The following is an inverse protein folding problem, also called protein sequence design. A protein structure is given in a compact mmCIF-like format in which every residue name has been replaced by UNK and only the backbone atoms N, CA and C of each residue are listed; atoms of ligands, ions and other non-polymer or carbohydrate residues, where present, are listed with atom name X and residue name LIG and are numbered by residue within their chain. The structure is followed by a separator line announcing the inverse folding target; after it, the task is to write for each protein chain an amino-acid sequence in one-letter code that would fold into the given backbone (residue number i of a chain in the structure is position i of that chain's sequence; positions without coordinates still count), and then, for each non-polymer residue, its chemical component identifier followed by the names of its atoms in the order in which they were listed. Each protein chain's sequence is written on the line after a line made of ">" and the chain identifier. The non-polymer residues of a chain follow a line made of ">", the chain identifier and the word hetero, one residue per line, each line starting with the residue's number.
data_IF_575943527529
#
_entry.id   IF_575943527529
#
_cell.length_a   1.000
_cell.length_b   1.000
_cell.length_c   1.000
_cell.angle_alpha   90.00
_cell.angle_beta   90.00
_cell.angle_gamma   90.00
#
_symmetry.space_group_name_H-M   'P 1'
#
loop_
_entity.id
_entity.type
_entity.pdbx_description
1 polymer ?
#
# COMPACT_ATOMS: atom_id res chain seq x y z
N UNK A 1 21.26 9.17 17.92
CA UNK A 1 20.66 7.88 18.26
C UNK A 1 20.83 7.29 16.58
N UNK A 2 21.45 6.30 16.85
CA UNK A 2 21.66 5.54 15.42
C UNK A 2 20.06 5.30 14.43
N UNK A 3 19.93 5.76 13.88
CA UNK A 3 18.65 6.16 12.71
C UNK A 3 18.71 5.97 11.06
N UNK A 4 18.07 4.29 10.54
CA UNK A 4 17.85 4.20 9.47
C UNK A 4 16.88 4.49 8.68
N UNK A 5 16.41 4.71 7.46
CA UNK A 5 15.85 4.31 6.69
C UNK A 5 16.14 3.22 5.68
N UNK A 6 14.84 2.36 5.66
CA UNK A 6 14.81 1.64 4.56
C UNK A 6 13.53 1.63 4.32
N UNK A 7 13.80 0.80 3.05
CA UNK A 7 13.27 0.77 1.48
C UNK A 7 13.03 -1.13 1.66
N UNK A 8 11.53 -1.22 1.51
CA UNK A 8 11.25 -2.94 2.13
C UNK A 8 10.43 -3.24 0.87
N UNK A 9 10.59 -4.09 0.46
CA UNK A 9 9.45 -5.28 -0.21
C UNK A 9 8.86 -6.31 0.68
N UNK A 10 7.46 -6.40 0.50
CA UNK A 10 7.15 -8.07 1.12
C UNK A 10 5.74 -8.35 0.09
N UNK A 11 5.48 -9.84 0.03
CA UNK A 11 4.35 -10.21 -0.56
C UNK A 11 3.33 -10.53 0.98
N UNK A 12 2.52 -9.60 0.96
CA UNK A 12 1.79 -9.86 2.34
C UNK A 12 0.74 -10.76 2.48
N UNK A 13 0.69 -11.95 1.29
CA UNK A 13 -0.15 -13.10 1.73
C UNK A 13 -0.22 -13.91 2.57
N UNK A 14 0.58 -14.22 3.87
CA UNK A 14 0.82 -14.91 4.40
C UNK A 14 0.26 -13.77 5.84
N UNK A 15 0.67 -12.78 5.82
CA UNK A 15 0.64 -11.38 6.85
C UNK A 15 -0.73 -11.08 7.11
N UNK A 16 -0.80 -10.85 8.52
CA UNK A 16 -2.18 -10.21 8.87
C UNK A 16 -1.92 -8.84 8.92
N UNK A 17 -1.14 -7.55 8.05
CA UNK A 17 -0.89 -7.20 7.61
C UNK A 17 0.32 -6.42 8.07
N UNK A 18 1.04 -5.20 7.73
CA UNK A 18 2.18 -4.32 8.79
C UNK A 18 2.55 -4.53 10.12
N UNK A 19 1.22 -4.11 10.83
CA UNK A 19 1.09 -3.99 12.54
C UNK A 19 0.85 -5.07 13.40
N UNK A 20 1.83 -5.02 14.33
CA UNK A 20 2.28 -6.15 15.26
C UNK A 20 0.89 -5.88 16.19
N UNK A 21 0.36 -7.73 15.92
CA UNK A 21 -0.63 -7.40 16.44
C UNK A 21 -0.51 -9.38 17.45
N UNK A 22 -0.97 -9.21 18.17
CA UNK A 22 -1.00 -10.41 19.29
C UNK A 22 -1.35 -11.54 18.83
N UNK A 23 -0.78 -12.38 18.81
CA UNK A 23 -0.64 -14.18 18.42
C UNK A 23 -1.40 -14.26 16.73
N UNK A 24 -0.87 -12.94 16.11
CA UNK A 24 -0.90 -12.66 14.22
C UNK A 24 0.78 -12.90 14.04
N UNK A 25 1.30 -13.41 12.66
CA UNK A 25 2.03 -13.25 12.16
C UNK A 25 1.83 -11.98 10.93
N UNK A 26 2.94 -10.84 11.48
CA UNK A 26 2.53 -9.68 10.44
C UNK A 26 4.47 -8.70 10.29
N UNK A 27 4.25 -8.48 9.64
CA UNK A 27 5.44 -8.04 8.56
C UNK A 27 6.55 -7.28 9.98
N UNK A 28 5.84 -6.50 10.79
CA UNK A 28 6.52 -5.73 11.58
C UNK A 28 6.96 -6.83 13.06
N UNK A 29 6.16 -7.61 13.06
CA UNK A 29 6.67 -8.96 14.04
C UNK A 29 7.89 -9.42 14.04
N UNK A 30 7.81 -9.48 11.97
CA UNK A 30 9.25 -10.45 12.21
C UNK A 30 10.72 -9.22 12.11
N UNK A 31 10.49 -8.12 11.59
CA UNK A 31 11.10 -6.99 12.16
C UNK A 31 11.17 -6.84 13.45
N UNK A 32 10.49 -6.78 14.40
CA UNK A 32 10.73 -7.05 15.96
C UNK A 32 11.94 -8.08 16.18
N UNK A 33 11.32 -8.94 15.60
CA UNK A 33 12.53 -10.30 15.78
C UNK A 33 13.89 -10.37 15.48
N UNK A 34 13.82 -9.90 14.13
CA UNK A 34 15.08 -9.71 13.69
C UNK A 34 16.15 -8.65 14.10
N UNK A 35 15.68 -7.80 14.77
CA UNK A 35 16.18 -6.48 15.41
C UNK A 35 16.59 -6.90 16.81
N UNK A 36 15.71 -7.76 17.59
CA UNK A 36 16.12 -8.54 18.54
C UNK A 36 17.80 -9.51 18.76
N UNK A 37 17.28 -10.46 17.55
CA UNK A 37 18.37 -11.10 17.26
C UNK A 37 19.86 -10.36 16.76
N UNK A 38 19.47 -9.29 16.02
CA UNK A 38 21.12 -7.99 15.68
C UNK A 38 21.47 -7.46 16.53
N UNK A 39 20.49 -6.61 17.56
CA UNK A 39 21.16 -5.81 18.14
C UNK A 39 21.26 -6.06 19.78
N UNK A 40 21.06 -7.47 20.33
CA UNK A 40 20.50 -7.32 21.89
C UNK A 40 19.91 -6.09 22.43
N UNK A 41 19.24 -5.15 21.71
CA UNK A 41 19.19 -3.65 22.36
C UNK A 41 18.02 -3.36 21.71
N UNK A 42 17.18 -3.23 22.76
CA UNK A 42 15.26 -2.12 21.99
C UNK A 42 15.54 -1.62 20.96
N UNK A 43 14.48 -1.98 19.94
CA UNK A 43 14.63 -1.00 18.87
C UNK A 43 13.16 -0.78 18.24
N UNK A 44 13.14 0.38 17.91
CA UNK A 44 11.91 1.29 17.35
C UNK A 44 11.96 1.05 15.43
N UNK A 45 10.64 0.63 15.28
CA UNK A 45 10.38 0.04 13.74
C UNK A 45 8.84 0.47 13.57
N UNK A 46 8.78 1.42 12.36
CA UNK A 46 7.67 2.04 12.14
C UNK A 46 7.65 2.11 10.94
N UNK A 47 6.57 2.24 9.95
CA UNK A 47 6.45 1.64 8.86
C UNK A 47 5.61 3.14 8.20
N UNK A 48 6.05 3.85 6.78
CA UNK A 48 5.22 5.17 6.49
C UNK A 48 3.77 4.66 6.34
N UNK A 49 3.89 3.32 5.54
CA UNK A 49 1.86 3.37 5.88
C UNK A 49 1.65 1.60 5.91
N UNK A 50 1.09 1.57 7.06
CA UNK A 50 0.67 0.54 7.30
C UNK A 50 -0.83 -0.35 6.19
N UNK A 51 0.62 -1.91 5.81
CA UNK A 51 -1.05 -2.32 4.82
C UNK A 51 -1.64 -2.87 6.02
N UNK A 52 -2.87 -3.57 5.61
CA UNK A 52 -3.41 -4.50 5.63
C UNK A 52 -3.63 -5.72 5.68
N UNK A 53 -3.99 -6.76 6.03
CA UNK A 53 -4.04 -8.30 5.84
C UNK A 53 -4.05 -8.67 4.48
N UNK A 54 -3.10 -9.76 3.55
CA UNK A 54 -3.07 -9.91 2.22
C UNK A 54 -2.70 -8.71 1.43
N UNK A 55 -2.62 -7.45 1.88
CA UNK A 55 -1.56 -6.41 0.86
C UNK A 55 0.12 -6.47 1.15
N UNK A 56 0.05 -6.46 -0.10
CA UNK A 56 1.70 -6.72 -0.65
C UNK A 56 2.48 -5.10 -0.30
N UNK A 57 3.90 -4.93 -0.76
CA UNK A 57 4.32 -3.73 -0.63
C UNK A 57 5.68 -4.06 -1.53
N UNK A 58 5.67 -2.96 -2.93
CA UNK A 58 7.50 -2.75 -3.73
C UNK A 58 7.80 -2.17 -2.85
N UNK A 59 7.61 -1.24 -2.35
CA UNK A 59 8.79 -0.01 -1.49
C UNK A 59 7.81 0.74 -0.22
N UNK A 60 8.06 0.32 0.60
CA UNK A 60 7.63 0.45 1.97
C UNK A 60 8.72 1.15 3.01
N UNK A 61 8.83 2.48 2.94
CA UNK A 61 9.51 2.99 3.82
C UNK A 61 9.50 2.95 5.26
N UNK A 62 10.45 2.44 6.01
CA UNK A 62 10.68 1.98 7.61
C UNK A 62 11.61 2.76 8.16
N UNK A 63 11.25 3.28 9.23
CA UNK A 63 12.37 4.01 10.01
C UNK A 63 12.90 2.87 11.10
N UNK A 64 14.18 2.58 11.36
CA UNK A 64 14.38 1.74 12.59
C UNK A 64 15.21 2.39 13.37
N UNK A 65 14.86 2.51 14.85
CA UNK A 65 15.67 3.76 16.04
C UNK A 65 16.50 2.35 16.59
N UNK A 66 17.42 2.09 16.90
CA UNK A 66 18.24 1.69 17.93
C UNK A 66 18.93 2.70 19.28
N UNK A 67 18.17 3.15 19.94
CA UNK A 67 18.47 3.91 21.28
C UNK A 67 19.83 3.59 22.01
N UNK A 68 20.33 2.59 22.25
CA UNK A 68 21.28 2.07 22.99
C UNK A 68 22.31 1.06 21.91
N UNK A 69 22.57 1.59 20.91
CA UNK A 69 23.40 0.71 20.00
C UNK A 69 25.22 1.39 20.34
N UNK A 70 25.82 0.43 20.61
CA UNK A 70 27.26 0.62 20.73
C UNK A 70 28.13 0.79 19.66
N UNK A 71 27.63 -0.14 18.61
CA UNK A 71 28.85 -0.33 17.57
C UNK A 71 28.13 0.44 16.14
N UNK A 72 29.18 1.07 15.29
CA UNK A 72 28.77 2.00 14.23
C UNK A 72 28.81 0.76 13.12
N UNK A 73 27.32 0.52 13.02
CA UNK A 73 26.77 -0.31 12.04
C UNK A 73 26.62 0.39 10.50
N UNK A 74 27.59 -0.26 9.54
CA UNK A 74 27.36 0.59 8.04
C UNK A 74 26.04 0.38 6.93
N UNK A 75 25.25 0.99 6.42
CA UNK A 75 23.98 0.89 6.09
C UNK A 75 24.10 -0.63 4.98
N UNK A 76 25.28 -0.66 4.37
CA UNK A 76 25.49 -2.10 3.51
C UNK A 76 25.56 -3.19 4.42
N UNK A 77 26.04 -3.03 6.06
CA UNK A 77 26.13 -4.43 6.28
C UNK A 77 24.55 -4.52 6.83
N UNK A 78 24.00 -3.59 7.51
CA UNK A 78 22.70 -3.71 8.05
C UNK A 78 21.15 -4.44 6.78
N UNK A 79 21.39 -3.99 5.39
CA UNK A 79 21.39 -4.12 4.72
C UNK A 79 21.55 -6.21 4.44
N UNK A 80 22.62 -6.69 4.73
CA UNK A 80 23.16 -7.52 4.34
C UNK A 80 22.46 -8.58 6.01
N UNK A 81 22.82 -8.08 6.69
CA UNK A 81 22.33 -8.42 7.70
C UNK A 81 20.89 -9.18 7.91
N UNK A 82 20.27 -7.87 8.17
CA UNK A 82 18.68 -8.33 8.29
C UNK A 82 18.14 -9.16 6.91
N UNK A 83 18.61 -9.26 5.70
CA UNK A 83 18.30 -9.86 3.99
C UNK A 83 18.44 -11.67 4.60
N UNK A 84 19.86 -11.94 6.00
CA UNK A 84 19.92 -12.74 5.61
C UNK A 84 18.97 -13.83 7.41
N UNK A 85 18.16 -12.73 8.49
CA UNK A 85 17.18 -13.32 9.17
C UNK A 85 16.19 -13.22 9.04
N UNK A 86 15.65 -12.01 7.91
CA UNK A 86 14.13 -12.07 7.71
C UNK A 86 13.56 -13.02 6.33
N UNK A 87 12.27 -13.40 6.97
CA UNK A 87 11.85 -14.40 5.91
C UNK A 87 11.80 -13.98 4.75
N UNK A 88 11.84 -15.08 3.23
CA UNK A 88 11.80 -14.87 2.01
C UNK A 88 11.23 -13.91 1.56
N UNK A 89 10.11 -13.76 2.11
CA UNK A 89 8.57 -13.17 1.66
C UNK A 89 8.94 -11.62 1.75
N UNK A 90 10.03 -10.94 3.22
CA UNK A 90 10.58 -9.50 3.36
C UNK A 90 11.69 -9.67 2.73
N UNK A 91 11.77 -8.79 1.95
CA UNK A 91 13.56 -8.30 1.50
C UNK A 91 13.76 -6.69 1.73
N UNK A 92 14.56 -6.48 2.12
CA UNK A 92 14.92 -4.88 2.32
C UNK A 92 15.87 -4.49 1.00
N UNK A 93 15.10 -3.82 0.03
CA UNK A 93 15.98 -3.50 -0.86
C UNK A 93 17.07 -1.86 -0.82
N UNK A 94 17.39 -1.14 0.28
CA UNK A 94 18.27 -0.01 0.56
C UNK A 94 18.27 0.30 2.30
N UNK A 95 18.96 0.71 2.19
CA UNK A 95 19.30 1.21 3.95
C UNK A 95 20.01 2.61 3.84
N UNK A 96 19.74 3.60 4.38
CA UNK A 96 20.49 4.98 4.38
C UNK A 96 20.29 5.29 6.12
N UNK A 97 21.46 5.78 6.50
CA UNK A 97 21.35 6.80 7.67
C UNK A 97 20.28 7.52 7.30
N UNK A 98 19.74 7.83 8.43
CA UNK A 98 18.64 8.90 8.52
C UNK A 98 19.01 10.15 9.89
N UNK A 99 18.31 10.87 9.84
CA UNK A 99 18.21 12.04 10.75
C UNK A 99 17.59 11.67 11.98
N UNK A 100 17.73 11.77 13.08
CA UNK A 100 17.18 11.33 14.31
C UNK A 100 15.78 11.52 14.77
N UNK A 101 15.17 13.09 14.10
CA UNK A 101 14.37 13.61 14.04
C UNK A 101 12.91 12.90 12.63
N UNK A 102 14.17 11.91 12.15
CA UNK A 102 13.18 11.35 11.05
C UNK A 102 11.95 10.34 11.75
N UNK A 103 10.47 10.37 11.15
CA UNK A 103 9.79 9.57 11.27
C UNK A 103 8.48 8.75 9.81
N UNK A 104 9.05 7.83 9.57
CA UNK A 104 8.76 7.38 8.70
C UNK A 104 6.88 7.63 7.78
N UNK A 105 6.30 7.39 9.12
CA UNK A 105 4.84 7.73 8.88
C UNK A 105 4.59 9.41 9.24
N UNK A 106 5.17 10.22 9.77
CA UNK A 106 5.16 11.82 10.00
C UNK A 106 5.55 12.80 8.78
N UNK A 107 6.65 12.35 8.22
CA UNK A 107 7.07 13.04 7.29
C UNK A 107 6.96 13.04 5.77
N UNK A 108 5.93 11.46 5.80
CA UNK A 108 5.77 11.04 4.57
C UNK A 108 4.35 12.53 3.93
N UNK A 109 5.11 13.03 2.59
CA UNK A 109 3.91 13.72 1.77
C UNK A 109 2.39 12.91 1.12
N UNK A 110 3.10 11.92 0.84
CA UNK A 110 2.13 11.03 -0.33
C UNK A 110 2.31 9.50 -0.28
N UNK A 111 1.37 9.02 -0.40
CA UNK A 111 1.56 7.45 -0.55
C UNK A 111 1.02 7.13 -2.17
N UNK A 112 1.44 5.98 -2.84
CA UNK A 112 1.22 5.39 -4.10
C UNK A 112 0.93 4.42 -3.90
N UNK A 113 -0.80 3.67 -4.12
CA UNK A 113 -0.45 2.04 -4.51
C UNK A 113 -1.34 1.85 -5.70
N UNK A 114 -0.57 0.50 -6.14
CA UNK A 114 -0.84 -0.27 -7.32
C UNK A 114 -2.21 -1.31 -6.98
N UNK A 115 -3.10 -1.47 -7.90
CA UNK A 115 -3.69 -2.61 -7.98
C UNK A 115 -3.86 -2.82 -9.43
N UNK A 116 -4.28 -4.33 -9.08
CA UNK A 116 -3.48 -5.61 -10.55
C UNK A 116 -4.94 -6.02 -10.68
N UNK A 117 -5.91 -6.12 -11.74
CA UNK A 117 -6.67 -7.09 -12.18
C UNK A 117 -6.09 -7.22 -13.20
N UNK A 118 -6.35 -8.94 -13.52
CA UNK A 118 -6.54 -10.04 -14.49
C UNK A 118 -7.49 -9.67 -15.22
N UNK A 119 -7.89 -10.34 -16.63
CA UNK A 119 -8.58 -10.46 -17.58
C UNK A 119 -8.55 -11.62 -17.45
N UNK A 120 -7.23 -12.71 -17.66
CA UNK A 120 -7.29 -13.91 -17.95
C UNK A 120 -6.80 -14.75 -16.73
N UNK A 121 -7.74 -15.84 -16.76
CA UNK A 121 -7.05 -16.76 -15.26
C UNK A 121 -6.00 -17.08 -14.99
N UNK A 122 -5.01 -16.76 -14.12
CA UNK A 122 -3.94 -17.74 -13.83
C UNK A 122 -3.97 -18.44 -12.69
N UNK A 123 -3.15 -19.89 -12.77
CA UNK A 123 -3.01 -20.25 -11.35
C UNK A 123 -1.35 -19.79 -10.44
N UNK A 124 -0.94 -18.58 -11.33
CA UNK A 124 0.51 -18.42 -10.39
C UNK A 124 -0.08 -17.00 -10.20
N UNK A 125 -0.97 -16.32 -10.80
CA UNK A 125 -1.29 -14.65 -10.40
C UNK A 125 -1.89 -14.86 -9.46
N UNK A 126 -2.65 -15.80 -8.92
CA UNK A 126 -3.92 -15.72 -8.25
C UNK A 126 -3.06 -15.21 -6.76
N UNK A 127 -2.14 -15.32 -6.06
CA UNK A 127 -1.59 -13.93 -4.92
C UNK A 127 -1.65 -13.09 -5.04
N UNK A 128 -1.09 -12.28 -6.39
CA UNK A 128 -0.97 -11.29 -6.36
C UNK A 128 -2.00 -9.92 -7.43
N UNK A 129 -2.96 -10.77 -8.19
CA UNK A 129 -3.93 -10.19 -8.80
C UNK A 129 -5.63 -10.62 -8.25
N UNK A 130 -6.22 -9.74 -8.59
CA UNK A 130 -7.60 -9.67 -8.80
C UNK A 130 -8.08 -10.37 -9.97
N UNK A 131 -8.21 -11.64 -10.47
CA UNK A 131 -9.23 -12.23 -11.58
C UNK A 131 -10.37 -11.77 -11.55
N UNK A 132 -10.94 -11.03 -12.95
CA UNK A 132 -12.38 -10.96 -13.68
C UNK A 132 -12.34 -11.65 -14.34
N UNK A 133 -13.51 -12.27 -14.57
CA UNK A 133 -14.30 -12.94 -15.74
C UNK A 133 -15.02 -12.37 -16.90
N UNK A 134 -15.58 -10.92 -16.50
CA UNK A 134 -16.14 -10.40 -17.31
C UNK A 134 -15.45 -9.13 -18.22
N UNK A 135 -15.61 -8.59 -19.31
CA UNK A 135 -15.00 -7.88 -19.85
C UNK A 135 -15.47 -6.24 -19.16
N UNK A 136 -14.23 -5.37 -19.09
CA UNK A 136 -13.96 -3.92 -18.54
C UNK A 136 -13.82 -2.95 -19.59
N UNK A 137 -14.84 -1.97 -19.74
CA UNK A 137 -14.26 -1.05 -20.43
C UNK A 137 -13.16 0.01 -19.37
N UNK A 138 -12.01 0.20 -19.92
CA UNK A 138 -11.14 0.85 -19.27
C UNK A 138 -10.90 1.97 -19.47
N UNK A 139 -11.57 2.76 -20.32
CA UNK A 139 -11.67 4.03 -20.92
C UNK A 139 -12.71 4.78 -20.01
N UNK A 140 -13.67 3.18 -19.36
CA UNK A 140 -14.69 4.44 -18.51
C UNK A 140 -14.22 4.23 -17.30
N UNK A 141 -13.78 3.00 -16.41
CA UNK A 141 -12.81 3.19 -15.36
C UNK A 141 -11.88 4.09 -15.10
N UNK A 142 -11.26 4.73 -16.49
CA UNK A 142 -9.97 5.43 -16.14
C UNK A 142 -10.55 7.26 -15.84
N UNK A 143 -12.13 7.29 -16.74
CA UNK A 143 -12.83 8.48 -16.30
C UNK A 143 -13.59 8.57 -14.87
N UNK A 144 -13.74 7.44 -14.51
CA UNK A 144 -13.89 6.98 -13.45
C UNK A 144 -13.21 7.57 -12.12
N UNK A 145 -12.08 7.02 -12.31
CA UNK A 145 -10.54 7.21 -11.13
C UNK A 145 -10.18 8.62 -11.39
N UNK A 146 -10.57 8.95 -12.58
CA UNK A 146 -9.95 10.99 -12.94
C UNK A 146 -10.99 11.91 -11.72
N UNK A 147 -12.42 11.46 -11.73
CA UNK A 147 -13.10 12.03 -10.75
C UNK A 147 -12.93 11.79 -9.38
N UNK A 148 -11.94 11.06 -9.11
CA UNK A 148 -11.02 10.97 -7.41
C UNK A 148 -10.06 12.41 -6.97
N UNK A 149 -9.63 12.62 -8.44
CA UNK A 149 -8.33 13.44 -8.24
C UNK A 149 -9.14 14.89 -7.37
N UNK A 150 -8.53 15.46 -6.19
CA UNK A 150 -8.36 16.73 -5.94
C UNK A 150 -8.55 16.23 -4.18
N UNK A 151 -9.65 16.88 -3.71
CA UNK A 151 -10.19 17.30 -2.20
C UNK A 151 -11.25 16.82 -2.12
N UNK A 152 -11.52 15.60 -1.55
CA UNK A 152 -12.70 14.64 -1.05
C UNK A 152 -12.62 14.43 -0.01
N UNK A 153 -14.38 13.79 0.27
CA UNK A 153 -14.51 13.34 1.71
C UNK A 153 -14.64 11.74 1.67
N UNK A 154 -13.70 10.76 2.19
CA UNK A 154 -13.31 9.37 1.23
C UNK A 154 -14.58 8.42 2.46
N UNK A 155 -15.59 9.38 3.33
CA UNK A 155 -15.75 8.38 4.01
C UNK A 155 -16.34 7.12 3.75
N UNK A 156 -17.39 7.56 2.79
CA UNK A 156 -18.26 6.05 2.20
C UNK A 156 -17.22 5.19 1.73
N UNK A 157 -16.09 5.02 1.43
CA UNK A 157 -15.01 4.41 0.95
C UNK A 157 -14.24 3.89 1.67
N UNK A 158 -14.73 4.40 3.48
CA UNK A 158 -13.61 3.73 4.48
C UNK A 158 -14.26 2.75 5.24
N UNK A 159 -13.58 1.88 6.21
CA UNK A 159 -14.14 1.04 7.06
C UNK A 159 -13.75 1.51 8.79
N UNK A 160 -14.62 2.90 8.75
CA UNK A 160 -14.02 3.63 10.08
C UNK A 160 -14.94 3.54 11.16
N UNK A 161 -15.34 3.28 12.11
CA UNK A 161 -15.86 3.40 13.26
C UNK A 161 -16.60 5.01 13.31
N UNK A 162 -17.50 5.30 13.63
CA UNK A 162 -18.50 6.66 13.92
C UNK A 162 -17.59 7.36 14.84
N UNK A 163 -16.92 7.26 15.27
CA UNK A 163 -15.88 8.09 16.92
C UNK A 163 -14.76 7.80 16.52
N UNK A 164 -14.37 7.51 15.05
CA UNK A 164 -12.81 7.65 14.30
C UNK A 164 -12.24 8.83 14.48
N UNK A 165 -11.24 9.27 14.62
CA UNK A 165 -10.83 10.68 14.39
C UNK A 165 -10.06 10.71 13.43
N UNK A 166 -9.89 9.81 12.57
CA UNK A 166 -8.95 10.03 11.14
C UNK A 166 -9.26 10.76 10.49
N UNK A 167 -8.66 11.39 9.87
CA UNK A 167 -9.57 12.87 8.81
C UNK A 167 -10.03 12.20 7.81
N UNK A 168 -11.34 12.17 7.35
CA UNK A 168 -11.61 10.99 5.94
C UNK A 168 -11.49 12.53 4.95
N UNK A 169 -11.18 13.69 4.74
CA UNK A 169 -10.69 14.43 3.69
C UNK A 169 -9.68 14.23 3.62
N UNK A 170 -9.60 13.50 1.80
CA UNK A 170 -8.14 13.32 1.57
C UNK A 170 -7.79 14.08 0.26
N UNK A 171 -6.49 14.50 0.11
CA UNK A 171 -5.93 15.21 -1.01
C UNK A 171 -5.45 14.30 -2.06
N UNK A 172 -6.19 13.58 -3.15
CA UNK A 172 -6.05 13.14 -3.87
C UNK A 172 -4.96 13.43 -5.74
N UNK A 173 -3.51 13.82 -5.33
CA UNK A 173 -2.94 14.12 -6.15
C UNK A 173 -3.02 13.44 -7.99
N UNK A 174 -2.96 11.74 -7.51
CA UNK A 174 -2.88 11.28 -8.94
C UNK A 174 -3.78 10.35 -8.70
N UNK A 175 -4.80 9.99 -9.87
CA UNK A 175 -5.72 8.42 -10.16
C UNK A 175 -5.84 8.05 -11.66
N UNK A 176 -5.27 7.13 -11.70
CA UNK A 176 -5.47 6.20 -13.50
C UNK A 176 -5.96 5.14 -13.33
N UNK A 177 -6.20 4.75 -14.48
CA UNK A 177 -6.37 3.35 -14.94
C UNK A 177 -5.69 2.84 -16.25
N UNK A 178 -4.80 1.97 -16.30
CA UNK A 178 -3.91 1.52 -17.48
C UNK A 178 -3.99 0.16 -17.96
N UNK A 179 -3.28 -0.26 -19.14
CA UNK A 179 -3.37 -1.65 -19.36
C UNK A 179 -2.49 -1.85 -19.50
N UNK A 180 -1.71 -3.49 -19.59
CA UNK A 180 -0.54 -3.83 -19.32
C UNK A 180 -0.70 -5.53 -19.92
N UNK A 181 -0.60 -5.58 -21.38
CA UNK A 181 -1.30 -7.38 -21.62
C UNK A 181 -2.54 -7.42 -21.03
N UNK A 182 -2.67 -8.53 -20.36
CA UNK A 182 -4.04 -8.88 -19.83
C UNK A 182 -4.50 -8.34 -18.26
N UNK A 183 -3.85 -7.29 -18.13
CA UNK A 183 -3.72 -6.60 -16.65
C UNK A 183 -4.65 -5.43 -16.83
N UNK A 184 -5.44 -5.08 -15.85
CA UNK A 184 -5.96 -3.45 -15.85
C UNK A 184 -5.43 -3.04 -14.29
N UNK A 185 -4.64 -1.99 -14.30
CA UNK A 185 -3.82 -1.74 -13.31
C UNK A 185 -4.72 -0.46 -12.61
N UNK A 186 -5.06 -0.03 -11.95
CA UNK A 186 -4.87 1.15 -11.40
C UNK A 186 -4.47 1.40 -10.29
N UNK A 187 -3.59 3.26 -10.59
CA UNK A 187 -2.70 3.68 -10.19
C UNK A 187 -3.56 4.83 -9.10
N UNK A 188 -3.08 4.87 -7.11
CA UNK A 188 -3.44 6.34 -7.17
C UNK A 188 -2.82 7.15 -5.91
N UNK A 189 -2.27 8.06 -5.95
CA UNK A 189 -1.24 9.18 -5.14
C UNK A 189 -2.26 10.20 -4.06
N UNK A 190 -2.23 10.14 -2.78
CA UNK A 190 -2.65 10.62 -1.90
C UNK A 190 -2.04 11.09 -0.92
N UNK A 191 -2.67 12.11 -0.13
CA UNK A 191 -1.81 12.39 1.10
C UNK A 191 -2.00 11.47 2.04
N UNK A 192 -2.52 10.58 2.02
CA UNK A 192 -2.70 9.52 2.98
C UNK A 192 -4.05 8.60 2.76
N UNK A 193 -4.58 7.53 2.94
CA UNK A 193 -5.74 6.41 2.77
C UNK A 193 -6.21 6.30 4.00
N UNK A 194 -7.22 6.06 4.18
CA UNK A 194 -8.49 5.51 4.98
C UNK A 194 -8.23 3.40 4.85
N UNK A 195 -8.74 3.55 5.69
CA UNK A 195 -8.61 1.48 6.42
C UNK A 195 -9.58 1.34 4.76
N UNK A 196 -9.14 0.32 3.89
CA UNK A 196 -10.24 -0.39 3.12
C UNK A 196 -10.90 0.41 2.01
N UNK A 197 -10.08 1.79 1.86
CA UNK A 197 -10.21 2.76 1.06
C UNK A 197 -9.65 2.45 -0.80
N UNK A 198 -8.70 1.96 -0.83
CA UNK A 198 -8.22 1.58 -2.16
C UNK A 198 -8.74 0.65 -2.63
N UNK A 199 -9.16 -0.40 -2.06
CA UNK A 199 -10.12 -1.52 -2.28
C UNK A 199 -11.83 -1.40 -2.22
N UNK A 200 -12.50 -0.93 -1.92
CA UNK A 200 -13.83 -0.28 -2.17
C UNK A 200 -14.21 0.85 -3.27
N UNK A 201 -12.52 2.06 -3.41
CA UNK A 201 -12.64 2.45 -4.97
C UNK A 201 -12.55 1.39 -6.23
N UNK A 202 -11.23 0.14 -6.12
CA UNK A 202 -11.50 -0.64 -7.24
C UNK A 202 -12.76 -1.41 -7.61
N UNK A 203 -13.21 -1.62 -6.07
CA UNK A 203 -14.44 -2.60 -6.54
C UNK A 203 -15.66 -1.55 -7.23
N UNK A 204 -15.67 -0.66 -6.93
CA UNK A 204 -16.34 0.80 -7.56
C UNK A 204 -16.42 0.65 -8.84
N UNK A 205 -15.00 1.23 -9.36
CA UNK A 205 -14.75 1.36 -10.44
C UNK A 205 -14.46 0.38 -11.43
N UNK A 206 -14.68 -0.98 -11.32
CA UNK A 206 -14.94 -2.24 -11.64
C UNK A 206 -16.45 -2.37 -12.20
N UNK A 207 -17.06 -2.24 -11.57
CA UNK A 207 -18.54 -1.70 -12.03
C UNK A 207 -18.84 -0.86 -12.88
N UNK A 208 -18.10 0.29 -12.73
CA UNK A 208 -18.26 1.37 -13.99
C UNK A 208 -17.96 0.57 -15.37
N UNK A 209 -16.63 0.01 -14.75
CA UNK A 209 -16.05 -0.70 -16.16
C UNK A 209 -17.10 -1.98 -16.80
N UNK A 210 -17.76 -2.47 -16.01
CA UNK A 210 -19.09 -3.04 -16.34
C UNK A 210 -20.81 -2.75 -17.01
N UNK A 211 -20.30 -1.19 -16.54
CA UNK A 211 -21.96 -0.61 -17.14
C UNK A 211 -22.69 -1.02 -15.80
N UNK A 212 -22.60 -1.46 -15.07
CA UNK A 212 -23.59 -1.68 -13.59
C UNK A 212 -23.34 -0.35 -12.53
N UNK A 213 -22.56 0.37 -12.88
CA UNK A 213 -22.80 1.48 -11.86
C UNK A 213 -22.29 3.08 -12.92
N UNK A 214 -23.66 3.71 -12.81
CA UNK A 214 -23.40 5.10 -13.44
C UNK A 214 -21.90 5.81 -13.10
N UNK A 215 -21.67 7.38 -13.68
CA UNK A 215 -20.97 7.90 -13.22
C UNK A 215 -21.25 8.49 -12.46
N UNK A 216 -22.85 9.30 -12.54
CA UNK A 216 -23.70 9.79 -11.32
C UNK A 216 -23.66 8.99 -10.26
N UNK A 217 -24.05 8.10 -10.02
CA UNK A 217 -23.51 6.53 -9.10
C UNK A 217 -22.37 7.09 -8.05
N UNK A 218 -21.01 6.64 -9.08
CA UNK A 218 -20.18 7.13 -8.38
C UNK A 218 -19.92 8.30 -7.65
N UNK A 219 -20.13 9.39 -8.35
CA UNK A 219 -19.71 11.00 -7.64
C UNK A 219 -20.64 11.00 -6.97
N UNK A 220 -21.59 10.42 -6.82
CA UNK A 220 -22.43 10.44 -5.15
C UNK A 220 -22.06 10.14 -4.03
N UNK A 221 -21.10 9.16 -4.70
CA UNK A 221 -20.19 8.64 -3.15
C UNK A 221 -19.37 9.63 -2.77
N UNK A 222 -18.67 10.73 -3.95
CA UNK A 222 -17.67 11.21 -3.29
C UNK A 222 -18.18 12.83 -2.55
N UNK A 223 -19.49 12.99 -2.62
CA UNK A 223 -20.62 14.07 -2.51
C UNK A 223 -21.14 13.56 -0.43
N UNK A 224 -21.90 12.52 -0.91
CA UNK A 224 -22.55 12.39 0.04
C UNK A 224 -22.50 11.03 0.91
N UNK A 225 -22.55 10.08 2.33
CA UNK A 225 -22.03 9.43 3.20
C UNK A 225 -23.05 7.94 2.57
N UNK A 226 -22.40 7.38 2.12
CA UNK A 226 -23.37 6.14 1.97
C UNK A 226 -22.52 4.58 2.65
N UNK A 227 -23.94 3.55 2.84
CA UNK A 227 -23.37 2.60 2.43
C UNK A 227 -22.65 1.33 1.96
N UNK A 228 -22.73 2.20 0.38
CA UNK A 228 -22.92 1.41 -1.03
C UNK A 228 -21.49 0.67 -1.47
N UNK A 229 -20.53 1.31 -0.91
CA UNK A 229 -19.35 1.16 -0.92
C UNK A 229 -18.93 -0.02 -0.60
N UNK A 230 -19.14 0.03 0.73
CA UNK A 230 -19.05 -1.71 1.57
C UNK A 230 -19.06 -2.94 0.59
N UNK A 231 -20.11 -2.91 -0.05
CA UNK A 231 -20.65 -4.00 -0.95
C UNK A 231 -19.46 -4.44 -2.13
N UNK A 232 -18.81 -3.76 -2.56
CA UNK A 232 -18.05 -3.77 -3.56
C UNK A 232 -16.77 -3.60 -3.12
N UNK A 233 -16.17 -4.46 -2.08
CA UNK A 233 -14.78 -4.30 -1.66
C UNK A 233 -13.90 -5.12 -2.33
N UNK A 234 -12.97 -4.68 -3.22
CA UNK A 234 -12.07 -5.49 -4.15
C UNK A 234 -10.76 -6.32 -3.31
N UNK A 235 -10.97 -7.96 -3.71
CA UNK A 235 -9.76 -8.63 -2.74
C UNK A 235 -8.47 -8.10 -2.17
N UNK A 236 -7.53 -8.01 -1.20
CA UNK A 236 -6.30 -7.89 -0.66
C UNK A 236 -5.16 -8.07 -1.82
N UNK A 237 -5.07 -9.58 -2.20
CA UNK A 237 -3.99 -9.72 -3.46
C UNK A 237 -3.61 -8.63 -4.55
N UNK A 238 -4.59 -8.02 -5.28
CA UNK A 238 -4.24 -7.30 -6.28
C UNK A 238 -3.74 -5.90 -5.48
N UNK A 239 -3.07 -5.63 -4.38
CA UNK A 239 -3.20 -4.02 -3.76
C UNK A 239 -1.55 -4.37 -3.37
N UNK A 240 -0.89 -3.39 -3.60
CA UNK A 240 0.51 -3.00 -3.42
C UNK A 240 0.56 -1.87 -3.23
N UNK A 241 1.38 -1.16 -2.30
CA UNK A 241 1.65 0.03 -1.36
C UNK A 241 3.05 0.26 -2.52
N UNK A 242 2.70 0.75 -3.45
CA UNK A 242 3.98 1.08 -4.69
C UNK A 242 4.84 1.94 -3.77
N UNK A 243 4.96 3.25 -3.50
CA UNK A 243 5.95 3.71 -2.62
C UNK A 243 5.14 5.05 -1.42
N UNK A 244 5.70 5.05 -0.66
CA UNK A 244 5.78 6.26 0.24
C UNK A 244 6.72 7.56 -0.17
N UNK A 245 6.18 9.00 -0.34
CA UNK A 245 7.00 9.92 -0.92
C UNK A 245 7.01 10.92 0.37
N UNK A 246 8.33 10.92 0.35
CA UNK A 246 9.16 12.61 0.98
C UNK A 246 9.19 14.01 0.67
N UNK A 247 9.42 14.72 1.13
CA UNK A 247 9.80 16.18 0.58
C UNK A 247 10.81 16.27 -0.29
N UNK A 248 10.62 16.25 -2.14
CA UNK A 248 11.77 16.24 -3.05
C UNK A 248 11.99 15.03 -3.60
N UNK A 249 10.83 13.68 -3.40
CA UNK A 249 10.93 12.73 -4.12
C UNK A 249 9.76 12.66 -4.94
N UNK A 250 10.15 12.15 -5.78
CA UNK A 250 9.25 12.01 -7.14
C UNK A 250 8.33 11.04 -6.81
N UNK A 251 6.53 10.92 -7.76
CA UNK A 251 5.92 9.92 -7.80
C UNK A 251 6.62 8.75 -8.62
N UNK A 252 5.94 7.18 -8.58
CA UNK A 252 6.44 6.68 -9.34
C UNK A 252 5.92 6.58 -11.20
N UNK A 253 6.58 6.23 -11.92
CA UNK A 253 5.96 6.67 -13.01
C UNK A 253 6.16 5.47 -14.02
N UNK A 254 6.00 4.37 -13.51
CA UNK A 254 6.23 2.48 -14.16
C UNK A 254 4.48 2.71 -14.98
N UNK A 255 4.59 2.51 -16.61
CA UNK A 255 3.28 2.32 -16.74
C UNK A 255 3.21 0.83 -16.76
N UNK A 256 3.94 0.06 -15.71
CA UNK A 256 3.63 -1.60 -16.18
C UNK A 256 2.78 -2.35 -14.61
N UNK A 257 2.03 -3.17 -15.07
CA UNK A 257 2.11 -3.92 -13.85
C UNK A 257 3.20 -4.20 -13.10
N UNK A 258 2.66 -4.57 -11.52
CA UNK A 258 4.18 -5.59 -10.82
C UNK A 258 4.50 -7.27 -12.16
N UNK A 259 3.48 -8.16 -11.95
CA UNK A 259 3.52 -9.05 -12.53
C UNK A 259 3.28 -8.94 -13.67
N UNK A 260 4.21 -9.82 -14.42
CA UNK A 260 3.41 -9.32 -16.20
C UNK A 260 2.80 -11.51 -16.21
N UNK A 261 1.65 -11.43 -16.30
CA UNK A 261 1.38 -12.70 -16.67
C UNK A 261 0.71 -12.81 -18.28
N UNK A 262 2.36 -13.37 -18.62
CA UNK A 262 1.82 -14.08 -20.22
C UNK A 262 1.46 -14.90 -20.29
#
# INVERSE_FOLDING_TARGET
>A
MPTWRLEVEYDGTRYRGWQMQHLAKTVQGEFMAGTRELFASPAEVFSGEPTVAGVHALCQTVHLKVPELKVDIKPAQLLKEFNEILPQDINIIRVANAPDSFHARKDAVARYYLYQISTRRSAFGKPYVWWVKDEHDTKAMNEAAKMLVGRHNFRSFSELEADSKIPTIVDVHHAEVFTDGDMICFRMGASHFLPTMMRRIVGLIAEVGRSDMSYDAFGRLLKFESPVAAKFTAPPSGLFLEKVLYKGEKPPTRTRGFLEIG
#
